data_IF_883836675838
#
_entry.id   IF_883836675838
#
_cell.length_a   1.000
_cell.length_b   1.000
_cell.length_c   1.000
_cell.angle_alpha   90.00
_cell.angle_beta   90.00
_cell.angle_gamma   90.00
#
_symmetry.space_group_name_H-M   'P 1'
#
loop_
_entity.id
_entity.type
_entity.pdbx_description
1 polymer ?
#
# COMPACT_ATOMS: atom_id res chain seq x y z
N UNK A 1 16.73 -8.43 -0.56
CA UNK A 1 15.65 -9.12 -0.22
C UNK A 1 14.74 -8.28 0.60
N UNK A 2 13.40 -8.39 -0.04
CA UNK A 2 12.59 -7.23 0.09
C UNK A 2 11.60 -7.99 0.93
N UNK A 3 11.07 -6.93 2.49
CA UNK A 3 9.98 -7.18 3.04
C UNK A 3 8.79 -6.82 2.43
N UNK A 4 7.55 -7.47 2.43
CA UNK A 4 6.46 -6.48 2.39
C UNK A 4 5.37 -7.06 3.34
N UNK A 5 4.42 -5.85 3.78
CA UNK A 5 3.85 -6.44 4.87
C UNK A 5 2.12 -5.92 3.96
N UNK A 6 1.68 -7.12 4.33
CA UNK A 6 0.19 -7.50 3.40
C UNK A 6 -0.93 -7.32 4.75
N UNK A 7 -1.39 -6.23 5.23
CA UNK A 7 -2.46 -6.76 5.82
C UNK A 7 -3.77 -6.94 5.37
N UNK A 8 -4.45 -7.88 6.10
CA UNK A 8 -5.31 -8.70 5.88
C UNK A 8 -6.81 -8.68 6.76
N UNK A 9 -7.80 -8.57 6.24
CA UNK A 9 -9.31 -8.83 6.92
C UNK A 9 -9.73 -10.28 6.38
N UNK A 10 -9.14 -10.43 5.76
CA UNK A 10 -9.73 -12.23 5.12
C UNK A 10 -10.70 -11.78 4.06
N UNK A 11 -11.12 -10.52 3.77
CA UNK A 11 -11.73 -10.41 2.69
C UNK A 11 -10.95 -10.31 1.35
N UNK A 12 -12.16 -10.87 -0.22
CA UNK A 12 -11.76 -10.94 -1.46
C UNK A 12 -11.05 -10.08 -2.00
N UNK A 13 -11.17 -8.36 -1.11
CA UNK A 13 -10.57 -7.33 -1.52
C UNK A 13 -8.84 -7.54 -1.30
N UNK A 14 -9.15 -7.78 0.43
CA UNK A 14 -7.62 -8.26 0.66
C UNK A 14 -6.66 -9.84 -0.18
N UNK A 15 -7.54 -10.51 0.13
CA UNK A 15 -7.04 -11.75 -1.32
C UNK A 15 -6.48 -11.23 -2.71
N UNK A 16 -7.14 -10.24 -3.41
CA UNK A 16 -7.27 -9.89 -4.48
C UNK A 16 -6.07 -9.05 -4.47
N UNK A 17 -5.45 -8.20 -3.09
CA UNK A 17 -4.06 -7.49 -3.01
C UNK A 17 -2.86 -8.17 -2.86
N UNK A 18 -3.11 -9.13 -2.29
CA UNK A 18 -1.98 -10.55 -2.01
C UNK A 18 -1.42 -11.12 -3.01
N UNK A 19 -2.86 -11.48 -3.86
CA UNK A 19 -2.63 -11.78 -5.56
C UNK A 19 -1.59 -11.21 -6.23
N UNK A 20 -2.06 -9.98 -5.96
CA UNK A 20 -1.30 -9.19 -6.74
C UNK A 20 0.00 -8.63 -6.54
N UNK A 21 0.38 -8.50 -5.14
CA UNK A 21 1.78 -8.75 -4.38
C UNK A 21 2.98 -9.75 -5.04
N UNK A 22 2.00 -11.08 -5.04
CA UNK A 22 2.86 -12.02 -4.86
C UNK A 22 3.05 -12.79 -6.69
N UNK A 23 2.09 -11.86 -7.59
CA UNK A 23 2.45 -11.25 -8.79
C UNK A 23 3.42 -10.40 -9.43
N UNK A 24 3.51 -8.98 -8.53
CA UNK A 24 4.28 -8.18 -8.83
C UNK A 24 5.30 -8.02 -8.23
N UNK A 25 5.78 -9.00 -7.12
CA UNK A 25 7.18 -9.51 -6.86
C UNK A 25 7.52 -10.95 -7.36
N UNK A 26 6.78 -11.67 -8.65
CA UNK A 26 6.86 -13.08 -8.86
C UNK A 26 8.51 -13.00 -8.90
N UNK A 27 9.33 -12.21 -9.55
CA UNK A 27 10.43 -12.61 -9.34
C UNK A 27 12.21 -12.14 -8.46
N UNK A 28 11.10 -11.29 -7.76
CA UNK A 28 11.85 -10.57 -6.49
C UNK A 28 12.15 -11.40 -5.50
N UNK A 29 13.24 -11.45 -4.56
CA UNK A 29 13.06 -12.70 -3.29
C UNK A 29 12.54 -11.62 -2.05
N UNK A 30 11.68 -12.22 -1.73
CA UNK A 30 10.60 -11.49 -0.75
C UNK A 30 10.31 -11.88 0.65
N UNK A 31 10.23 -11.26 1.55
CA UNK A 31 9.75 -12.04 2.99
C UNK A 31 8.32 -11.46 3.10
N UNK A 32 7.47 -12.18 2.93
CA UNK A 32 5.78 -11.57 2.90
C UNK A 32 5.11 -12.06 4.36
N UNK A 33 4.37 -10.88 5.13
CA UNK A 33 4.25 -10.76 6.32
C UNK A 33 2.64 -10.63 5.94
N UNK A 34 2.15 -11.58 6.49
CA UNK A 34 0.10 -11.41 6.69
C UNK A 34 -0.01 -11.19 7.76
N UNK A 35 -0.55 -10.01 8.12
CA UNK A 35 -1.03 -9.24 9.25
C UNK A 35 -2.28 -9.20 9.36
N UNK A 36 -3.02 -9.68 10.57
CA UNK A 36 -4.47 -9.45 10.91
C UNK A 36 -4.50 -8.76 12.19
N UNK A 37 -4.95 -7.78 12.13
CA UNK A 37 -5.20 -6.77 13.32
C UNK A 37 -6.74 -6.68 13.91
N UNK A 38 -7.08 -7.62 15.13
CA UNK A 38 -7.79 -7.57 15.38
C UNK A 38 -8.31 -6.15 16.78
N UNK A 39 -9.52 -5.40 16.13
CA UNK A 39 -9.60 -4.56 16.23
C UNK A 39 -10.01 -3.83 18.12
N UNK A 40 -9.08 -3.25 18.20
CA UNK A 40 -9.74 -3.32 20.12
C UNK A 40 -11.02 -2.44 19.63
N UNK A 41 -12.01 -2.64 20.22
CA UNK A 41 -13.28 -2.60 20.47
C UNK A 41 -13.41 -1.25 21.61
N UNK A 42 -13.46 0.37 20.86
CA UNK A 42 -13.55 1.00 21.77
C UNK A 42 -15.47 0.97 22.46
N UNK A 43 -15.47 0.26 23.44
CA UNK A 43 -16.65 -0.42 24.03
C UNK A 43 -16.09 0.82 25.10
N UNK A 44 -16.42 1.62 25.38
CA UNK A 44 -16.61 2.63 26.48
C UNK A 44 -17.64 2.26 27.72
N UNK A 45 -16.87 1.86 28.52
CA UNK A 45 -18.19 1.29 30.09
C UNK A 45 -17.69 2.26 30.73
N UNK A 46 -18.51 3.32 30.92
CA UNK A 46 -18.29 3.87 32.57
C UNK A 46 -16.71 4.22 32.37
N UNK A 47 -16.74 5.36 31.54
CA UNK A 47 -15.50 6.50 30.89
C UNK A 47 -14.09 5.85 30.80
N UNK A 48 -14.00 4.17 30.98
CA UNK A 48 -12.89 3.86 30.47
C UNK A 48 -12.59 2.42 29.73
N UNK A 49 -11.79 2.80 28.43
CA UNK A 49 -11.77 1.82 27.85
C UNK A 49 -11.71 -0.01 28.46
N UNK A 50 -12.84 -0.44 28.14
CA UNK A 50 -12.59 -2.00 29.26
C UNK A 50 -11.87 -2.95 27.78
N UNK A 51 -10.64 -2.99 28.83
CA UNK A 51 -9.33 -3.98 28.25
C UNK A 51 -9.79 -5.74 28.48
N UNK A 52 -10.36 -6.48 27.87
CA UNK A 52 -10.41 -8.18 28.19
C UNK A 52 -9.17 -8.51 28.77
N UNK A 53 -9.11 -9.60 29.44
CA UNK A 53 -8.23 -10.01 30.16
C UNK A 53 -7.37 -11.05 28.94
N UNK A 54 -5.91 -11.10 29.39
CA UNK A 54 -5.34 -11.69 28.13
C UNK A 54 -5.80 -13.07 27.58
N UNK A 55 -6.28 -14.10 28.79
CA UNK A 55 -6.99 -15.07 28.10
C UNK A 55 -8.24 -15.16 27.36
N UNK A 56 -8.95 -14.29 27.37
CA UNK A 56 -9.79 -14.03 26.64
C UNK A 56 -8.84 -13.49 25.22
N UNK A 57 -8.24 -12.14 25.41
CA UNK A 57 -8.01 -11.75 24.02
C UNK A 57 -7.30 -13.13 23.31
N UNK A 58 -6.32 -14.40 23.93
CA UNK A 58 -5.35 -15.26 23.18
C UNK A 58 -6.97 -15.68 23.00
N UNK A 59 -7.91 -16.30 23.65
CA UNK A 59 -8.80 -17.50 22.95
C UNK A 59 -9.70 -16.95 21.98
N UNK A 60 -10.21 -16.05 22.32
CA UNK A 60 -11.58 -15.35 21.22
C UNK A 60 -10.50 -14.77 19.91
N UNK A 61 -9.80 -14.17 20.07
CA UNK A 61 -9.30 -12.97 19.12
C UNK A 61 -8.32 -13.92 18.38
N UNK A 62 -7.11 -13.84 19.40
CA UNK A 62 -5.85 -14.41 18.49
C UNK A 62 -5.62 -15.89 18.21
N UNK A 63 -6.34 -17.00 18.63
CA UNK A 63 -6.05 -18.41 18.27
C UNK A 63 -7.20 -18.63 16.98
N UNK A 64 -8.31 -17.88 17.02
CA UNK A 64 -9.07 -17.91 15.46
C UNK A 64 -8.38 -17.30 14.41
N UNK A 65 -7.62 -16.22 14.56
CA UNK A 65 -7.38 -15.44 13.69
C UNK A 65 -5.75 -16.23 13.19
N UNK A 66 -4.90 -17.06 13.65
CA UNK A 66 -3.80 -17.64 14.04
C UNK A 66 -4.04 -18.81 12.60
N UNK A 67 -5.71 -19.76 13.44
CA UNK A 67 -5.96 -20.97 12.20
C UNK A 67 -5.88 -20.02 10.54
N UNK A 68 -7.24 -19.14 10.79
CA UNK A 68 -7.54 -18.54 9.36
C UNK A 68 -6.02 -18.10 8.79
N UNK A 69 -5.39 -17.15 8.81
CA UNK A 69 -3.74 -17.44 8.68
C UNK A 69 -3.22 -18.07 7.72
N UNK A 70 -3.16 -19.71 8.50
CA UNK A 70 -2.87 -20.79 8.39
C UNK A 70 -3.62 -20.93 6.74
N UNK A 71 -5.07 -21.20 6.82
CA UNK A 71 -5.80 -21.35 5.77
C UNK A 71 -5.20 -20.29 4.76
N UNK A 72 -5.28 -19.20 5.42
CA UNK A 72 -4.71 -17.97 4.10
C UNK A 72 -3.35 -18.57 3.11
N UNK A 73 -2.05 -19.03 4.13
CA UNK A 73 -0.93 -19.94 3.78
C UNK A 73 -0.80 -20.87 2.78
N UNK A 74 -1.85 -21.82 3.14
CA UNK A 74 -2.25 -23.09 2.34
C UNK A 74 -3.03 -22.60 1.64
N UNK A 75 -4.19 -21.47 0.70
CA UNK A 75 -4.50 -20.78 -0.13
C UNK A 75 -3.87 -20.64 -0.83
N UNK A 76 -2.84 -19.54 -0.23
CA UNK A 76 -1.22 -19.26 -1.50
C UNK A 76 -0.50 -20.22 -2.09
N UNK A 77 -0.22 -21.47 -0.98
CA UNK A 77 0.74 -22.44 -1.51
C UNK A 77 -0.04 -23.31 -2.71
N UNK A 78 -1.47 -23.31 -2.71
CA UNK A 78 -2.19 -24.28 -3.87
C UNK A 78 -2.46 -23.37 -5.45
N UNK A 79 -2.09 -21.74 -5.31
CA UNK A 79 -2.24 -21.57 -6.22
C UNK A 79 -0.56 -20.61 -6.77
N UNK A 80 0.09 -20.43 -5.72
CA UNK A 80 1.05 -20.29 -5.79
C UNK A 80 2.67 -21.16 -5.64
N UNK A 81 2.77 -22.58 -6.03
CA UNK A 81 3.44 -23.20 -5.90
C UNK A 81 4.54 -23.19 -6.07
N UNK A 82 5.94 -23.96 -5.35
CA UNK A 82 7.22 -24.06 -5.87
C UNK A 82 7.83 -22.38 -6.27
N UNK A 83 7.39 -21.34 -5.60
CA UNK A 83 7.99 -20.23 -5.66
C UNK A 83 9.00 -19.53 -4.63
N UNK A 84 10.44 -20.51 -4.51
CA UNK A 84 11.76 -20.44 -3.39
C UNK A 84 12.38 -19.21 -3.26
N UNK A 85 11.55 -18.04 -4.15
CA UNK A 85 12.25 -16.59 -4.10
C UNK A 85 10.75 -15.93 -2.33
N UNK A 86 10.28 -16.87 -2.36
CA UNK A 86 8.77 -16.18 -1.22
C UNK A 86 9.07 -16.86 -0.17
N UNK A 87 9.04 -15.88 1.01
CA UNK A 87 9.17 -16.82 2.47
C UNK A 87 7.83 -15.99 2.80
N UNK A 88 7.01 -17.11 3.31
CA UNK A 88 5.94 -16.40 4.11
C UNK A 88 5.33 -16.70 5.96
N UNK A 89 5.26 -15.34 6.04
CA UNK A 89 5.13 -14.82 7.73
C UNK A 89 3.73 -14.55 8.31
N UNK A 90 3.09 -15.28 9.16
CA UNK A 90 2.10 -14.65 9.77
C UNK A 90 2.23 -13.75 10.86
N UNK A 91 1.65 -12.72 11.15
CA UNK A 91 1.28 -12.14 12.57
C UNK A 91 -0.12 -11.50 12.56
N UNK A 92 0.12 -11.65 13.61
CA UNK A 92 -1.95 -11.19 14.40
C UNK A 92 -1.29 -10.41 15.78
N UNK A 93 -2.09 -9.26 16.11
CA UNK A 93 -2.47 -8.36 16.65
C UNK A 93 -3.73 -8.02 17.01
N UNK A 94 -4.05 -7.98 18.88
CA UNK A 94 -4.93 -7.05 19.42
C UNK A 94 -4.90 -6.21 19.50
N UNK A 95 -5.05 -4.93 18.74
CA UNK A 95 -4.28 -3.26 18.90
C UNK A 95 -5.13 -2.36 17.83
N UNK A 96 -4.96 -0.99 17.91
CA UNK A 96 -5.43 -0.25 16.83
C UNK A 96 -4.47 -0.66 15.54
N UNK A 97 -5.35 -0.51 14.57
CA UNK A 97 -4.70 -1.02 12.96
C UNK A 97 -3.38 0.12 12.86
N UNK A 98 -3.59 1.18 13.22
CA UNK A 98 -2.18 2.07 12.71
C UNK A 98 -0.90 1.82 13.13
N UNK A 99 -1.43 1.43 14.67
CA UNK A 99 0.00 1.06 16.11
C UNK A 99 0.64 0.20 15.28
N UNK A 100 -0.66 -0.86 15.23
CA UNK A 100 0.26 -2.08 14.76
C UNK A 100 0.91 -2.35 13.50
N UNK A 101 0.77 -1.37 12.38
CA UNK A 101 1.70 -1.32 11.27
C UNK A 101 2.50 -0.66 11.63
N UNK A 102 2.68 0.69 12.37
CA UNK A 102 3.85 1.26 13.02
C UNK A 102 4.82 0.27 13.23
N UNK A 103 4.70 -0.51 14.28
CA UNK A 103 4.97 -1.10 15.51
C UNK A 103 5.74 -2.20 14.27
N UNK A 104 4.85 -3.34 13.00
CA UNK A 104 6.02 -4.36 12.43
C UNK A 104 6.71 -3.71 11.45
N UNK A 105 6.33 -2.21 10.73
CA UNK A 105 6.69 -1.42 9.77
C UNK A 105 8.31 -1.11 10.39
N UNK A 106 8.62 -0.87 11.83
CA UNK A 106 9.70 -0.59 12.52
C UNK A 106 10.59 -1.90 12.47
N UNK A 107 10.02 -2.52 13.60
CA UNK A 107 10.72 -4.40 13.67
C UNK A 107 10.81 -5.11 12.65
N UNK A 108 10.43 -5.01 11.67
CA UNK A 108 10.43 -5.95 10.57
C UNK A 108 11.68 -5.37 9.65
N UNK A 109 11.54 -4.21 9.37
CA UNK A 109 12.19 -2.96 8.57
C UNK A 109 11.26 -3.49 7.14
N UNK A 110 10.26 -3.13 7.23
CA UNK A 110 9.17 -3.22 6.29
C UNK A 110 9.27 -2.03 4.77
N UNK A 111 9.73 -2.40 3.77
CA UNK A 111 10.34 -1.83 2.41
C UNK A 111 9.02 -1.51 1.89
N UNK A 112 7.58 -2.65 1.82
CA UNK A 112 6.21 -1.72 1.37
C UNK A 112 5.25 -2.28 2.29
N UNK A 113 4.03 -1.55 2.23
CA UNK A 113 2.94 -2.08 2.16
C UNK A 113 1.90 -2.22 1.35
N UNK A 114 1.49 -3.78 1.18
CA UNK A 114 0.20 -3.79 0.11
C UNK A 114 -1.08 -4.01 0.41
N UNK A 115 -1.72 -3.25 0.16
CA UNK A 115 -3.41 -3.28 0.63
C UNK A 115 -4.43 -3.44 -0.13
N UNK A 116 -5.54 -3.49 -0.39
CA UNK A 116 -6.30 -3.15 -1.04
C UNK A 116 -7.24 -1.99 -0.95
N UNK A 117 -7.83 -1.36 -1.51
CA UNK A 117 -8.58 0.18 -1.66
C UNK A 117 -9.62 0.05 -0.57
N UNK A 118 -10.45 -1.04 0.07
CA UNK A 118 -11.89 -1.27 0.81
C UNK A 118 -11.28 -2.31 1.48
N UNK A 119 -11.72 -2.12 2.86
CA UNK A 119 -12.14 -3.64 4.00
C UNK A 119 -13.07 -4.23 3.51
N UNK A 120 -13.62 -5.01 4.56
CA UNK A 120 -14.40 -6.13 4.29
C UNK A 120 -16.12 -5.04 3.86
N UNK A 121 -16.11 -4.11 4.94
CA UNK A 121 -17.42 -3.01 4.28
C UNK A 121 -18.16 -2.14 3.55
N UNK A 122 -17.10 -2.80 1.91
CA UNK A 122 -17.37 -2.99 0.79
C UNK A 122 -18.35 -0.83 0.38
N UNK A 123 -18.27 -0.37 0.74
CA UNK A 123 -18.96 1.32 0.57
C UNK A 123 -18.46 1.44 -0.59
N UNK A 124 -18.96 1.93 -1.20
CA UNK A 124 -18.99 2.69 -2.93
C UNK A 124 -17.86 2.54 -3.23
N UNK A 125 -18.11 2.61 -5.19
CA UNK A 125 -17.41 2.22 -6.15
C UNK A 125 -15.98 3.00 -6.42
N UNK A 126 -16.08 4.37 -5.76
CA UNK A 126 -15.38 5.64 -5.89
C UNK A 126 -13.97 6.04 -5.07
N UNK A 127 -14.36 5.22 -3.48
CA UNK A 127 -14.08 6.03 -2.13
C UNK A 127 -12.95 4.78 -1.84
N UNK A 128 -11.51 5.35 -1.45
CA UNK A 128 -10.75 4.66 -0.58
C UNK A 128 -10.91 4.28 0.43
N UNK A 129 -10.91 3.20 1.08
CA UNK A 129 -11.78 2.94 2.47
C UNK A 129 -10.73 3.57 3.00
N UNK A 130 -11.35 3.78 4.36
CA UNK A 130 -10.93 4.47 5.37
C UNK A 130 -9.28 3.70 5.85
N UNK A 131 -9.46 2.62 5.75
CA UNK A 131 -7.95 1.86 6.35
C UNK A 131 -6.95 2.11 5.52
N UNK A 132 -7.05 2.36 3.96
CA UNK A 132 -6.19 2.53 3.50
C UNK A 132 -5.80 4.46 3.54
N UNK A 133 -6.59 5.04 3.75
CA UNK A 133 -6.65 6.30 3.24
C UNK A 133 -6.11 6.83 4.77
N UNK A 134 -6.22 6.41 5.87
CA UNK A 134 -5.11 6.22 7.57
C UNK A 134 -3.62 5.79 6.45
N UNK A 135 -3.62 4.94 6.38
CA UNK A 135 -2.19 4.11 6.26
C UNK A 135 -1.68 5.29 5.15
N UNK A 136 -2.17 5.87 4.09
CA UNK A 136 -1.81 6.81 3.35
C UNK A 136 -0.95 7.95 3.60
N UNK A 137 -1.89 8.26 5.21
CA UNK A 137 -1.91 9.78 5.54
C UNK A 137 -0.93 9.51 7.07
N UNK A 138 -1.13 8.47 7.84
CA UNK A 138 -0.41 8.12 8.97
C UNK A 138 0.61 7.55 9.20
N UNK A 139 0.78 6.51 7.83
CA UNK A 139 1.91 5.81 8.15
C UNK A 139 3.52 6.14 7.30
N UNK A 140 4.63 6.06 7.47
CA UNK A 140 5.76 6.49 6.49
C UNK A 140 6.23 5.06 6.25
N UNK A 141 5.76 4.61 5.20
CA UNK A 141 6.36 3.70 4.48
C UNK A 141 5.69 3.55 2.78
N UNK A 142 6.21 3.17 1.96
CA UNK A 142 5.48 2.85 0.92
C UNK A 142 4.82 1.98 0.76
N UNK A 143 3.58 2.40 0.35
CA UNK A 143 2.17 1.68 0.08
C UNK A 143 2.09 2.20 -1.57
N UNK A 144 1.65 0.36 -1.33
CA UNK A 144 1.07 -0.14 -3.41
C UNK A 144 -0.23 -0.05 -2.57
N UNK A 145 -1.90 0.66 -2.88
CA UNK A 145 -2.90 0.38 -3.02
C UNK A 145 -3.44 -0.22 -3.84
N UNK A 146 -4.09 -1.21 -3.78
CA UNK A 146 -4.75 -2.29 -5.03
C UNK A 146 -6.36 -1.90 -5.26
N UNK A 147 -6.71 -2.09 -6.17
CA UNK A 147 -8.49 -1.62 -6.49
C UNK A 147 -9.02 -2.76 -6.41
N UNK A 148 -10.25 -3.07 -6.13
CA UNK A 148 -11.13 -4.45 -5.81
C UNK A 148 -11.01 -5.30 -7.24
N UNK A 149 -10.78 -4.85 -8.01
CA UNK A 149 -10.30 -5.58 -9.32
C UNK A 149 -9.11 -5.95 -10.33
N UNK A 150 -8.59 -4.48 -9.53
CA UNK A 150 -7.22 -4.79 -10.75
C UNK A 150 -6.35 -6.46 -10.15
N UNK A 151 -5.92 -6.87 -11.37
CA UNK A 151 -5.53 -8.02 -11.80
C UNK A 151 -3.67 -7.28 -12.33
N UNK A 152 -3.16 -7.91 -11.63
CA UNK A 152 -2.14 -7.56 -12.24
C UNK A 152 -1.59 -7.78 -13.70
N UNK A 153 -0.88 -7.12 -13.96
CA UNK A 153 -0.04 -6.92 -15.58
C UNK A 153 1.21 -6.36 -15.58
N UNK A 154 1.91 -6.62 -16.12
CA UNK A 154 3.42 -5.89 -16.13
C UNK A 154 2.86 -4.06 -16.65
N UNK A 155 3.69 -3.80 -16.09
CA UNK A 155 3.19 -2.18 -15.90
C UNK A 155 4.33 -1.56 -17.39
N UNK A 156 3.15 -0.53 -18.18
CA UNK A 156 3.70 -0.52 -19.06
C UNK A 156 4.21 1.19 -19.04
N UNK A 157 3.49 1.71 -18.15
CA UNK A 157 3.07 3.07 -17.85
C UNK A 157 2.47 3.57 -16.22
N UNK A 158 3.15 4.04 -15.88
CA UNK A 158 2.96 5.05 -14.44
C UNK A 158 2.73 6.95 -14.94
N UNK A 159 1.46 6.57 -14.41
CA UNK A 159 1.06 8.11 -14.32
C UNK A 159 1.31 9.06 -12.80
N UNK A 160 1.90 10.06 -13.02
CA UNK A 160 2.71 10.52 -11.75
C UNK A 160 1.83 12.31 -11.58
N UNK A 161 0.49 12.43 -10.51
CA UNK A 161 -0.04 13.45 -10.91
C UNK A 161 1.21 14.33 -9.47
N UNK A 162 1.10 15.63 -10.21
CA UNK A 162 1.68 16.81 -9.33
C UNK A 162 1.23 18.23 -9.55
N UNK A 163 1.27 18.75 -8.69
CA UNK A 163 1.11 20.49 -8.67
C UNK A 163 2.62 20.89 -8.78
N UNK A 164 3.53 20.41 -8.40
CA UNK A 164 5.06 20.83 -8.86
C UNK A 164 5.59 20.94 -7.10
N UNK A 165 4.56 21.16 -6.42
CA UNK A 165 5.08 21.44 -4.85
C UNK A 165 5.65 20.44 -4.46
N UNK A 166 6.71 20.27 -4.51
CA UNK A 166 8.01 19.02 -4.44
C UNK A 166 8.51 19.02 -2.93
N UNK A 167 8.79 18.52 -2.18
CA UNK A 167 9.61 18.47 -1.08
C UNK A 167 11.37 18.03 -1.52
N UNK A 168 11.75 18.86 -0.76
CA UNK A 168 13.58 18.79 -1.00
C UNK A 168 14.17 17.83 -0.86
N UNK A 169 13.20 16.17 -0.73
CA UNK A 169 13.83 15.49 -0.43
C UNK A 169 13.12 14.28 -1.58
N UNK A 170 14.11 13.70 -3.16
CA UNK A 170 13.56 13.43 -4.20
C UNK A 170 13.84 11.84 -3.91
N UNK A 171 14.06 11.37 -2.66
CA UNK A 171 13.93 9.83 -2.41
C UNK A 171 12.45 9.47 -2.29
N UNK A 172 11.59 10.18 -2.23
CA UNK A 172 10.40 9.89 -2.13
C UNK A 172 10.39 8.99 -3.73
N UNK A 173 10.56 9.29 -5.19
CA UNK A 173 11.11 9.18 -5.79
C UNK A 173 11.12 8.04 -6.65
N UNK A 174 12.56 7.39 -5.71
CA UNK A 174 12.87 5.90 -5.55
C UNK A 174 12.09 4.66 -6.02
N UNK A 175 10.78 4.33 -5.41
CA UNK A 175 10.11 3.47 -5.35
C UNK A 175 9.55 3.37 -6.96
N UNK A 176 9.18 4.68 -7.61
CA UNK A 176 8.81 4.79 -8.91
C UNK A 176 9.85 4.39 -10.00
N UNK A 177 11.05 4.82 -9.97
CA UNK A 177 12.32 4.58 -10.74
C UNK A 177 12.18 3.44 -10.66
N UNK A 178 12.44 2.76 -9.71
CA UNK A 178 12.85 0.92 -9.67
C UNK A 178 11.79 0.45 -10.26
N UNK A 179 10.33 0.95 -10.44
CA UNK A 179 9.35 0.03 -10.95
C UNK A 179 9.49 0.60 -12.41
N UNK A 180 9.56 1.52 -13.17
CA UNK A 180 10.47 2.13 -14.53
C UNK A 180 10.92 1.35 -14.92
N UNK A 181 12.29 0.95 -13.76
CA UNK A 181 13.90 0.26 -14.57
C UNK A 181 13.63 -1.16 -14.87
N UNK A 182 12.60 -1.95 -13.61
CA UNK A 182 12.46 -3.38 -13.87
C UNK A 182 11.47 -3.31 -14.84
N UNK A 183 10.43 -2.39 -15.46
CA UNK A 183 9.40 -2.91 -16.26
C UNK A 183 9.63 -2.23 -17.77
N UNK A 184 11.22 -1.50 -17.93
CA UNK A 184 10.74 -0.56 -18.83
C UNK A 184 9.31 0.44 -19.26
N UNK A 185 8.83 0.77 -18.16
CA UNK A 185 7.88 1.36 -18.63
C UNK A 185 8.05 2.96 -18.71
N UNK A 186 6.89 3.69 -19.15
CA UNK A 186 7.22 5.32 -19.50
C UNK A 186 6.28 5.79 -18.57
N UNK A 187 7.35 6.98 -17.93
CA UNK A 187 6.28 7.80 -16.78
C UNK A 187 5.23 9.34 -17.52
N UNK A 188 4.43 9.54 -17.34
CA UNK A 188 3.26 10.23 -17.70
C UNK A 188 3.52 11.15 -16.44
N UNK A 189 4.06 12.40 -16.26
CA UNK A 189 3.90 13.52 -15.77
C UNK A 189 2.90 14.67 -15.71
N UNK A 190 2.22 14.49 -14.89
CA UNK A 190 0.40 14.79 -15.52
C UNK A 190 0.15 16.10 -13.98
N UNK A 191 0.01 17.25 -14.39
CA UNK A 191 -0.53 18.38 -13.88
C UNK A 191 -1.63 18.36 -14.51
N UNK A 192 -2.72 19.20 -13.45
CA UNK A 192 -4.25 18.92 -13.49
C UNK A 192 -4.19 20.35 -13.20
N UNK A 193 -4.87 21.79 -13.61
CA UNK A 193 -5.01 22.85 -13.25
C UNK A 193 -6.50 23.69 -13.55
N UNK A 194 -7.05 23.96 -12.36
CA UNK A 194 -8.16 24.69 -13.34
C UNK A 194 -8.18 25.68 -14.18
N UNK A 195 -7.33 26.35 -14.19
CA UNK A 195 -7.21 27.65 -15.53
C UNK A 195 -5.66 27.22 -15.74
N UNK A 196 -5.50 27.42 -17.51
CA UNK A 196 -4.08 27.57 -17.76
C UNK A 196 -3.10 28.20 -16.35
N UNK A 197 -2.16 27.08 -15.82
CA UNK A 197 -1.53 27.84 -15.10
C UNK A 197 -0.08 28.11 -15.73
N UNK A 198 0.37 29.40 -15.40
CA UNK A 198 1.90 29.49 -15.46
C UNK A 198 2.33 29.24 -14.21
N UNK A 199 3.28 28.07 -14.21
CA UNK A 199 4.13 27.76 -13.28
C UNK A 199 5.39 28.72 -12.24
N UNK A 200 4.59 29.04 -11.11
CA UNK A 200 5.05 29.90 -9.98
C UNK A 200 6.97 29.42 -10.40
N UNK A 201 7.69 30.32 -10.02
CA UNK A 201 9.15 30.57 -9.97
C UNK A 201 9.64 28.96 -9.41
N UNK A 202 9.54 28.68 -8.15
CA UNK A 202 9.73 27.26 -7.26
C UNK A 202 9.13 26.06 -7.99
N UNK A 203 7.22 26.30 -8.59
CA UNK A 203 7.07 24.98 -9.66
C UNK A 203 8.08 25.11 -10.53
N UNK A 204 8.41 25.95 -11.35
CA UNK A 204 9.59 25.69 -11.97
C UNK A 204 10.48 25.02 -12.06
N UNK A 205 11.02 25.63 -10.94
CA UNK A 205 12.49 24.89 -10.50
C UNK A 205 12.18 23.14 -10.16
N UNK A 206 11.30 22.77 -9.31
CA UNK A 206 10.77 21.55 -9.04
C UNK A 206 10.60 20.26 -10.80
N UNK A 207 9.74 21.24 -11.31
CA UNK A 207 10.00 20.66 -12.78
C UNK A 207 11.07 20.28 -13.19
N UNK A 208 12.08 21.23 -13.27
CA UNK A 208 13.79 21.11 -13.69
C UNK A 208 14.07 19.34 -13.10
N UNK A 209 13.88 19.30 -11.38
CA UNK A 209 14.76 18.68 -10.95
C UNK A 209 13.62 17.71 -11.19
N UNK A 210 12.72 17.39 -11.27
CA UNK A 210 11.93 16.19 -11.63
C UNK A 210 12.09 15.56 -13.08
N UNK A 211 12.61 16.72 -14.01
CA UNK A 211 13.26 16.17 -15.56
C UNK A 211 15.02 15.92 -15.73
N UNK A 212 15.35 15.99 -14.24
CA UNK A 212 16.67 15.85 -13.98
C UNK A 212 17.02 14.12 -13.54
N UNK A 213 15.66 14.31 -12.40
CA UNK A 213 15.90 12.94 -12.27
C UNK A 213 15.40 11.89 -12.70
N UNK A 214 14.43 12.03 -13.53
CA UNK A 214 14.25 10.89 -14.53
C UNK A 214 14.80 11.04 -15.74
N UNK A 215 15.71 11.66 -15.99
CA UNK A 215 16.09 12.04 -17.08
C UNK A 215 16.45 10.18 -17.89
N UNK A 216 17.22 9.48 -17.05
CA UNK A 216 17.56 8.42 -17.55
C UNK A 216 16.50 7.25 -18.09
N UNK A 217 14.93 7.87 -17.73
CA UNK A 217 13.87 7.25 -17.84
C UNK A 217 13.07 7.82 -19.15
N UNK A 218 11.81 6.82 -19.66
CA UNK A 218 11.08 7.55 -20.42
C UNK A 218 10.32 8.18 -20.14
N UNK A 219 9.98 9.06 -20.45
CA UNK A 219 9.06 10.48 -19.21
C UNK A 219 8.33 11.41 -20.19
N UNK A 220 7.11 12.32 -20.01
CA UNK A 220 6.68 12.77 -20.57
C UNK A 220 5.81 13.82 -19.73
N UNK A 221 5.98 14.94 -19.99
CA UNK A 221 4.77 16.07 -19.25
C UNK A 221 3.17 16.41 -19.29
N UNK A 222 2.32 16.59 -19.15
CA UNK A 222 1.40 16.61 -19.68
C UNK A 222 0.32 17.40 -18.47
N UNK A 223 0.37 18.79 -19.66
CA UNK A 223 -0.84 19.88 -18.87
C UNK A 223 -2.43 19.42 -19.04
N UNK A 224 -3.07 19.27 -17.76
CA UNK A 224 -4.29 19.31 -18.59
C UNK A 224 -5.48 20.72 -17.66
N UNK A 225 -6.24 21.54 -18.38
CA UNK A 225 -7.04 22.09 -18.01
C UNK A 225 -8.22 21.72 -17.65
N UNK A 226 -8.75 21.74 -16.09
CA UNK A 226 -10.15 21.01 -16.28
C UNK A 226 -10.79 21.96 -15.36
N UNK A 227 -12.35 22.72 -15.28
CA UNK A 227 -12.81 23.50 -15.12
C UNK A 227 -13.16 22.64 -13.49
N UNK A 228 -13.77 21.15 -14.01
CA UNK A 228 -13.82 20.66 -12.66
C UNK A 228 -13.35 19.57 -12.14
N UNK A 229 -11.96 20.08 -11.48
CA UNK A 229 -11.70 19.58 -10.63
C UNK A 229 -12.17 19.13 -9.20
N UNK A 230 -13.26 18.60 -9.23
CA UNK A 230 -13.28 17.80 -7.84
C UNK A 230 -12.31 17.17 -6.98
#
# INVERSE_FOLDING_TARGET
MKTILLPTDFSENSWNAIEYALNFYKETNCNFYLLHVNKLSNIVTNDYPYIPALDVIEDVYIKPTKTRLKALLKKIAKIFPKNTKHKFYTLTDYNFFIESLRKHIKEKKVDMIVMGTKGASGLSKFIIGSNAGDVITKVKCTTLVVPENAKFKKIEEITFPTDFSLTNNLQILDPIAKILEKNDAILSILNISKKPSILNVEQQKNKELLEDYFYNYKHSFYFLTNKKVE
#
